data_IF_104637055011
#
_entry.id   IF_104637055011
#
_cell.length_a   1.000
_cell.length_b   1.000
_cell.length_c   1.000
_cell.angle_alpha   90.00
_cell.angle_beta   90.00
_cell.angle_gamma   90.00
#
_symmetry.space_group_name_H-M   'P 1'
#
loop_
_entity.id
_entity.type
_entity.pdbx_description
1 polymer ?
#
# COMPACT_ATOMS: atom_id res chain seq x y z
N UNK A 1 -9.14 -16.09 -25.54
CA UNK A 1 -9.26 -14.91 -26.60
C UNK A 1 -9.52 -14.06 -26.10
N UNK A 2 -11.17 -13.50 -25.99
CA UNK A 2 -11.92 -12.38 -26.22
C UNK A 2 -11.79 -11.65 -24.39
N UNK A 3 -11.59 -12.31 -23.78
CA UNK A 3 -11.77 -12.35 -21.87
C UNK A 3 -10.10 -11.33 -21.34
N UNK A 4 -8.90 -12.01 -22.35
CA UNK A 4 -7.54 -11.43 -22.22
C UNK A 4 -7.38 -9.81 -22.67
N UNK A 5 -8.00 -9.19 -23.46
CA UNK A 5 -7.66 -8.19 -24.14
C UNK A 5 -8.11 -7.36 -23.22
N UNK A 6 -9.78 -7.81 -22.95
CA UNK A 6 -10.24 -6.76 -21.77
C UNK A 6 -9.70 -6.40 -20.72
N UNK A 7 -9.10 -7.50 -19.91
CA UNK A 7 -8.47 -7.75 -18.33
C UNK A 7 -6.82 -6.47 -18.63
N UNK A 8 -6.35 -6.40 -19.89
CA UNK A 8 -5.28 -5.90 -19.83
C UNK A 8 -5.74 -4.47 -20.38
N UNK A 9 -7.01 -3.77 -20.83
CA UNK A 9 -7.71 -2.82 -21.43
C UNK A 9 -7.73 -2.31 -19.90
N UNK A 10 -8.64 -2.72 -19.44
CA UNK A 10 -9.11 -2.28 -17.81
C UNK A 10 -7.77 -2.18 -16.81
N UNK A 11 -6.69 -2.99 -16.68
CA UNK A 11 -5.78 -2.74 -15.79
C UNK A 11 -4.72 -1.46 -16.49
N UNK A 12 -4.60 -1.26 -17.58
CA UNK A 12 -4.28 0.18 -18.48
C UNK A 12 -4.74 1.11 -17.61
N UNK A 13 -5.99 0.86 -18.10
CA UNK A 13 -7.27 1.85 -17.55
C UNK A 13 -6.94 2.74 -15.90
N UNK A 14 -6.52 1.22 -15.40
CA UNK A 14 -6.88 2.09 -13.58
C UNK A 14 -5.14 2.74 -13.65
N UNK A 15 -4.18 2.04 -14.12
CA UNK A 15 -3.12 2.32 -13.97
C UNK A 15 -2.82 4.07 -14.32
N UNK A 16 -3.36 4.56 -15.71
CA UNK A 16 -3.68 5.86 -16.19
C UNK A 16 -4.82 7.07 -15.25
N UNK A 17 -5.75 6.10 -14.75
CA UNK A 17 -6.27 6.96 -13.94
C UNK A 17 -5.63 7.30 -13.10
N UNK A 18 -5.15 5.87 -12.00
CA UNK A 18 -3.78 6.72 -10.82
C UNK A 18 -2.92 7.49 -10.58
N UNK A 19 -2.73 7.93 -12.71
CA UNK A 19 -1.38 8.54 -12.27
C UNK A 19 -2.28 9.87 -12.62
N UNK A 20 -3.21 10.06 -13.12
CA UNK A 20 -3.74 11.79 -13.08
C UNK A 20 -4.59 11.85 -12.02
N UNK A 21 -4.98 11.17 -10.96
CA UNK A 21 -5.96 11.22 -9.91
C UNK A 21 -4.94 11.22 -8.54
N UNK A 22 -3.61 11.25 -9.18
CA UNK A 22 -2.74 10.98 -7.59
C UNK A 22 -2.18 12.34 -7.07
N UNK A 23 -3.29 12.86 -5.47
CA UNK A 23 -2.75 13.61 -5.07
C UNK A 23 -0.69 14.45 -5.14
N UNK A 24 -0.81 15.28 -4.96
CA UNK A 24 0.50 16.06 -5.00
C UNK A 24 0.90 15.38 -3.84
N UNK A 25 2.05 14.64 -3.43
CA UNK A 25 3.04 14.61 -2.01
C UNK A 25 3.46 15.75 -1.28
N UNK A 26 2.99 16.11 0.12
CA UNK A 26 3.62 16.93 0.82
C UNK A 26 5.01 17.02 1.11
N UNK A 27 5.66 18.26 0.76
CA UNK A 27 6.83 18.40 1.44
C UNK A 27 7.39 18.67 2.59
N UNK A 28 8.42 17.83 3.02
CA UNK A 28 8.48 17.57 4.46
C UNK A 28 9.50 17.97 4.53
N UNK A 29 10.69 18.91 5.76
CA UNK A 29 11.67 19.17 6.54
C UNK A 29 12.20 17.90 6.64
N UNK A 30 13.69 17.35 6.36
CA UNK A 30 14.45 16.63 6.28
C UNK A 30 14.10 15.83 8.06
N UNK A 31 13.65 16.60 8.92
CA UNK A 31 13.58 16.41 10.11
C UNK A 31 12.12 15.27 10.46
N UNK A 32 10.96 15.95 9.95
CA UNK A 32 9.70 15.60 9.52
C UNK A 32 9.77 14.11 8.66
N UNK A 33 9.95 13.95 7.43
CA UNK A 33 10.40 13.31 6.86
C UNK A 33 11.04 11.98 7.66
N UNK A 34 12.29 12.77 8.28
CA UNK A 34 12.86 11.04 8.92
C UNK A 34 12.31 10.60 9.89
N UNK A 35 11.62 11.39 10.65
CA UNK A 35 9.80 10.99 11.91
C UNK A 35 9.28 10.10 11.31
N UNK A 36 9.15 10.61 9.82
CA UNK A 36 7.70 9.66 9.20
C UNK A 36 8.27 8.55 8.70
N UNK A 37 9.12 8.69 8.43
CA UNK A 37 9.69 7.12 7.67
C UNK A 37 10.10 6.35 8.92
N UNK A 38 10.72 6.64 9.76
CA UNK A 38 10.89 5.79 11.35
C UNK A 38 9.63 5.17 11.45
N UNK A 39 8.79 5.92 12.04
CA UNK A 39 7.12 5.01 11.76
C UNK A 39 6.41 5.11 10.72
N UNK A 40 7.11 4.51 9.43
CA UNK A 40 6.58 3.75 8.25
C UNK A 40 8.06 2.25 8.33
N UNK A 41 8.94 2.42 8.85
CA UNK A 41 9.49 1.46 8.41
C UNK A 41 9.50 0.13 8.35
N UNK A 42 8.35 -0.08 9.71
CA UNK A 42 8.10 -1.66 9.93
C UNK A 42 6.70 -2.02 8.45
N UNK A 43 6.62 -0.91 7.85
CA UNK A 43 5.14 -1.07 7.05
C UNK A 43 5.30 -1.87 5.80
N UNK A 44 4.81 -2.82 5.30
CA UNK A 44 4.38 -3.02 3.79
C UNK A 44 3.06 -3.34 3.20
N UNK A 45 2.73 -2.34 2.32
CA UNK A 45 1.20 -3.12 1.34
C UNK A 45 1.79 -4.00 -0.17
N UNK A 46 0.91 -5.54 0.60
CA UNK A 46 0.83 -6.37 -0.38
C UNK A 46 -0.42 -6.07 -1.26
N UNK A 47 -0.05 -5.69 -2.46
CA UNK A 47 -1.13 -4.95 -3.95
C UNK A 47 -1.00 -5.82 -4.87
N UNK A 48 -1.95 -5.65 -5.93
CA UNK A 48 -1.89 -5.66 -7.04
C UNK A 48 -1.87 -4.87 -7.88
N UNK A 49 -1.03 -4.17 -8.40
CA UNK A 49 -0.95 -2.82 -9.33
C UNK A 49 -1.91 -1.97 -10.05
N UNK A 50 -2.55 -3.31 -10.55
CA UNK A 50 -3.90 -2.46 -10.96
C UNK A 50 -5.35 -2.82 -10.69
N UNK A 51 -5.56 -2.70 -8.83
CA UNK A 51 -6.56 -2.84 -8.46
C UNK A 51 -6.72 -1.48 -8.00
N UNK A 52 -7.87 -1.39 -7.93
CA UNK A 52 -8.48 0.04 -7.56
C UNK A 52 -8.66 0.36 -5.95
N UNK A 53 -8.62 -0.71 -5.00
CA UNK A 53 -8.76 -0.68 -3.73
C UNK A 53 -6.90 -0.19 -3.34
N UNK A 54 -6.39 -1.13 -4.29
CA UNK A 54 -4.74 -0.98 -3.41
C UNK A 54 -4.38 0.63 -4.24
N UNK A 55 -4.56 0.98 -5.60
CA UNK A 55 -4.80 2.19 -5.82
C UNK A 55 -5.24 3.28 -4.28
N UNK A 56 -6.24 3.39 -4.00
CA UNK A 56 -6.70 4.09 -2.89
C UNK A 56 -5.64 4.52 -1.63
N UNK A 57 -5.39 2.95 -1.06
CA UNK A 57 -4.34 3.08 -0.03
C UNK A 57 -3.08 3.92 -1.03
N UNK A 58 -2.37 3.70 -1.93
CA UNK A 58 -0.97 4.28 -2.37
C UNK A 58 -1.24 5.65 -2.67
N UNK A 59 -2.68 6.17 -3.05
CA UNK A 59 -3.18 7.45 -2.79
C UNK A 59 -3.11 8.19 -1.60
N UNK A 60 -3.23 7.65 -0.54
CA UNK A 60 -3.08 8.14 1.08
C UNK A 60 -2.03 7.98 1.40
N UNK A 61 -1.02 6.91 0.86
CA UNK A 61 0.27 6.94 1.15
C UNK A 61 1.24 8.37 0.74
N UNK A 62 0.96 8.55 -0.71
CA UNK A 62 1.55 10.23 -1.63
C UNK A 62 0.54 11.23 -0.59
N UNK A 63 -0.65 10.85 -0.20
CA UNK A 63 -1.36 12.48 0.38
C UNK A 63 -0.85 12.96 2.32
N UNK A 64 -0.33 11.74 2.53
CA UNK A 64 0.40 11.88 3.78
C UNK A 64 1.86 12.20 3.13
N UNK A 65 2.46 11.82 2.37
CA UNK A 65 3.78 11.37 1.75
C UNK A 65 4.73 10.03 2.79
N UNK A 66 4.14 9.45 2.54
CA UNK A 66 4.34 8.40 3.80
C UNK A 66 5.32 7.32 2.82
N UNK A 67 6.60 6.76 3.11
CA UNK A 67 7.25 5.75 2.65
C UNK A 67 7.27 4.57 3.19
N UNK A 68 6.30 3.93 2.64
CA UNK A 68 6.21 2.02 2.75
C UNK A 68 6.37 1.50 1.04
N UNK A 69 7.28 -0.09 1.88
CA UNK A 69 7.47 -1.04 0.84
C UNK A 69 6.29 -1.79 0.19
N UNK A 70 5.87 -1.38 -1.02
CA UNK A 70 5.21 -1.83 -1.91
C UNK A 70 5.65 -3.21 -2.50
N UNK A 71 4.59 -4.28 -2.14
CA UNK A 71 4.82 -6.02 -2.31
C UNK A 71 3.44 -6.03 -3.18
N UNK A 72 4.17 -6.27 -4.69
CA UNK A 72 3.05 -7.17 -5.60
C UNK A 72 3.00 -8.61 -5.44
N UNK A 73 2.13 -8.82 -4.89
CA UNK A 73 1.92 -10.36 -4.73
C UNK A 73 1.53 -10.98 -5.84
N UNK A 74 1.15 -10.62 -6.94
CA UNK A 74 0.55 -11.34 -8.27
C UNK A 74 1.91 -11.55 -9.06
N UNK A 75 3.12 -10.46 -9.09
CA UNK A 75 4.05 -10.63 -9.93
C UNK A 75 4.87 -11.51 -9.16
N UNK A 76 5.01 -11.30 -7.68
CA UNK A 76 6.08 -12.11 -7.02
C UNK A 76 5.85 -13.33 -6.30
N UNK A 77 6.26 -14.31 -6.59
CA UNK A 77 5.37 -15.98 -6.00
C UNK A 77 5.70 -15.56 -4.73
N UNK A 78 7.29 -14.97 -4.45
CA UNK A 78 7.16 -15.13 -2.72
C UNK A 78 6.88 -14.11 -2.06
N UNK A 79 6.31 -13.16 -2.37
CA UNK A 79 5.29 -12.24 -1.51
C UNK A 79 3.56 -12.73 -1.67
N UNK A 80 3.38 -13.50 -2.76
CA UNK A 80 2.16 -14.39 -3.06
C UNK A 80 2.16 -15.71 -2.03
N UNK A 81 2.97 -15.89 -1.45
CA UNK A 81 2.88 -16.96 -0.83
C UNK A 81 3.01 -16.54 0.33
N UNK A 82 3.94 -15.34 1.08
CA UNK A 82 3.95 -14.98 2.20
C UNK A 82 2.66 -14.59 2.72
N UNK A 83 1.69 -13.75 2.07
CA UNK A 83 0.60 -13.46 2.27
C UNK A 83 -0.14 -14.39 1.98
N UNK A 84 -0.24 -15.69 1.77
CA UNK A 84 -1.34 -16.33 2.07
C UNK A 84 -1.02 -17.77 3.16
N UNK A 85 0.02 -17.57 3.69
CA UNK A 85 0.85 -18.73 4.57
C UNK A 85 0.77 -17.37 5.78
N UNK A 86 1.07 -16.53 6.16
CA UNK A 86 1.50 -15.85 7.23
C UNK A 86 0.29 -14.68 7.08
N UNK A 87 -0.42 -14.09 6.24
CA UNK A 87 -1.64 -13.02 5.87
C UNK A 87 -2.73 -14.04 6.01
N UNK A 88 -2.78 -15.48 6.33
CA UNK A 88 -3.92 -15.80 5.83
C UNK A 88 -5.19 -15.63 4.45
N UNK A 89 -4.71 -15.11 3.95
CA UNK A 89 -5.69 -14.54 3.11
C UNK A 89 -4.66 -13.58 1.59
N UNK A 90 -4.52 -14.25 0.41
CA UNK A 90 -4.27 -14.42 -0.98
C UNK A 90 -5.55 -13.40 -1.30
N UNK A 91 -5.61 -11.97 -0.73
CA UNK A 91 -6.45 -10.93 -0.76
C UNK A 91 -5.55 -9.37 -0.78
N UNK A 92 -5.88 -8.34 -1.40
CA UNK A 92 -5.00 -7.35 -1.38
C UNK A 92 -6.09 -6.30 -1.57
N UNK A 93 -6.05 -5.02 -0.95
CA UNK A 93 -4.76 -4.55 -0.36
C UNK A 93 -4.28 -5.10 1.12
N UNK A 94 -3.17 -5.31 1.67
CA UNK A 94 -3.51 -5.58 3.18
C UNK A 94 -2.01 -5.05 3.20
N UNK A 95 -1.99 -4.65 4.72
CA UNK A 95 -0.81 -3.62 4.86
C UNK A 95 0.10 -5.08 6.36
N UNK A 96 1.10 -5.43 6.20
CA UNK A 96 1.79 -5.90 6.86
C UNK A 96 2.41 -4.66 7.72
N UNK A 97 2.24 -4.73 9.23
CA UNK A 97 2.65 -3.89 10.34
C UNK A 97 3.55 -5.20 11.07
N UNK A 98 4.94 -4.19 11.11
CA UNK A 98 5.91 -5.22 12.20
C UNK A 98 6.29 -4.07 12.92
N UNK A 99 5.79 -4.65 14.05
CA UNK A 99 6.33 -3.47 15.76
C UNK A 99 7.96 -4.24 15.84
N UNK A 100 8.33 -2.71 16.50
CA UNK A 100 9.79 -2.95 16.98
C UNK A 100 10.62 -3.82 17.57
N UNK A 101 9.08 -4.83 18.28
CA UNK A 101 9.83 -6.28 19.18
C UNK A 101 8.98 -7.24 18.63
N UNK A 102 8.80 -6.85 17.05
CA UNK A 102 8.70 -8.50 16.34
C UNK A 102 7.13 -8.95 15.88
N UNK A 103 6.52 -8.39 16.67
CA UNK A 103 5.15 -8.99 16.61
C UNK A 103 4.78 -8.04 14.93
N UNK A 104 4.40 -8.99 14.53
CA UNK A 104 3.53 -8.98 12.79
C UNK A 104 2.38 -8.88 12.58
N UNK A 105 1.32 -7.93 12.30
CA UNK A 105 0.25 -7.78 12.50
C UNK A 105 -0.33 -7.36 11.23
N UNK A 106 -1.54 -8.29 10.06
CA UNK A 106 -1.94 -8.14 9.17
C UNK A 106 -3.60 -7.52 8.96
N UNK A 107 -3.11 -6.17 8.38
CA UNK A 107 -4.51 -5.49 7.96
C UNK A 107 -5.10 -5.82 6.65
N UNK A 108 -6.02 -6.39 6.96
CA UNK A 108 -7.30 -6.12 5.35
C UNK A 108 -7.72 -4.83 5.29
N UNK A 109 -8.47 -4.84 4.00
CA UNK A 109 -9.60 -3.93 3.75
C UNK A 109 -8.79 -2.59 3.65
N UNK A 110 -9.15 -1.77 2.18
CA UNK A 110 -8.79 -0.60 2.52
C UNK A 110 -9.20 0.63 2.76
N UNK A 111 -10.25 0.81 3.02
CA UNK A 111 -10.56 1.65 4.63
C UNK A 111 -10.03 1.82 5.99
N UNK A 112 -9.98 0.06 6.16
CA UNK A 112 -9.36 -0.21 7.62
C UNK A 112 -8.10 0.51 7.40
N UNK A 113 -6.90 -0.10 6.68
CA UNK A 113 -5.78 0.42 6.27
C UNK A 113 -5.66 2.03 6.58
N UNK A 114 -6.54 2.91 5.71
CA UNK A 114 -6.70 4.16 5.43
C UNK A 114 -6.81 4.75 7.06
N UNK A 115 -7.60 4.41 7.49
CA UNK A 115 -8.24 4.73 8.66
C UNK A 115 -6.79 4.09 9.82
N UNK A 116 -6.41 3.17 9.93
CA UNK A 116 -5.22 2.85 10.53
C UNK A 116 -3.84 4.10 10.65
N UNK A 117 -3.70 4.28 8.97
CA UNK A 117 -2.79 5.08 8.80
C UNK A 117 -3.15 6.49 9.18
N UNK A 118 -4.40 7.02 9.68
CA UNK A 118 -5.33 8.28 10.22
C UNK A 118 -4.42 8.19 11.58
N UNK A 119 -4.79 7.38 12.48
CA UNK A 119 -4.62 6.80 13.67
C UNK A 119 -3.38 7.13 14.32
N UNK A 120 -2.56 5.68 13.57
CA UNK A 120 -1.28 5.72 14.06
C UNK A 120 0.29 6.15 13.78
N UNK A 121 -0.24 7.14 12.51
CA UNK A 121 1.10 7.75 12.00
C UNK A 121 1.16 9.52 12.49
N UNK A 122 1.64 9.87 12.98
CA UNK A 122 1.73 11.14 13.35
C UNK A 122 2.71 11.97 12.61
N UNK A 123 2.28 13.06 11.87
CA UNK A 123 2.81 13.94 11.30
C UNK A 123 2.78 15.51 11.80
N UNK A 124 4.18 15.87 12.24
CA UNK A 124 4.87 16.68 13.09
C UNK A 124 4.33 18.03 12.21
N UNK A 125 3.93 18.75 12.59
CA UNK A 125 3.74 20.34 12.67
C UNK A 125 4.94 21.11 12.66
#
# INVERSE_FOLDING_TARGET
MIFEGLRWIIGRGVLAYEKMTAPEAPVYSMEQQAAIDAQTQGLALYEFKACPFCMKVRQEFRRKGLNVELRDARRNPAWGDELREEGGKYQTPCLKITSGDGQVEWLYESNDIIDWLGENIVIQA
#
